data_IF_058616119133
#
_entry.id   IF_058616119133
#
_cell.length_a   1.000
_cell.length_b   1.000
_cell.length_c   1.000
_cell.angle_alpha   90.00
_cell.angle_beta   90.00
_cell.angle_gamma   90.00
#
_symmetry.space_group_name_H-M   'P 1'
#
loop_
_entity.id
_entity.type
_entity.pdbx_description
1 polymer ?
#
# COMPACT_ATOMS: atom_id res chain seq x y z
N UNK A 1 -5.81 -6.91 11.44
CA UNK A 1 -5.35 -6.88 12.66
C UNK A 1 -5.83 -7.30 14.06
N UNK A 2 -5.98 -8.64 14.21
CA UNK A 2 -5.53 -9.37 15.34
C UNK A 2 -4.88 -8.77 16.79
N UNK A 3 -5.39 -8.47 17.79
CA UNK A 3 -4.35 -7.95 18.85
C UNK A 3 -3.73 -9.39 19.45
N UNK A 4 -2.35 -9.14 19.78
CA UNK A 4 -1.48 -10.45 20.14
C UNK A 4 -2.27 -11.40 21.10
N UNK A 5 -3.43 -10.61 22.23
CA UNK A 5 -4.34 -11.09 23.24
C UNK A 5 -5.23 -12.31 22.97
N UNK A 6 -5.51 -12.06 21.07
CA UNK A 6 -6.72 -12.65 21.00
C UNK A 6 -5.97 -13.79 19.80
N UNK A 7 -4.48 -13.93 19.48
CA UNK A 7 -4.05 -15.30 19.03
C UNK A 7 -4.41 -16.33 19.48
N UNK A 8 -4.10 -16.70 20.77
CA UNK A 8 -4.11 -17.75 21.34
C UNK A 8 -5.86 -18.43 20.93
N UNK A 9 -7.21 -17.22 20.99
CA UNK A 9 -8.59 -17.92 20.95
C UNK A 9 -8.66 -18.41 19.34
N UNK A 10 -7.52 -17.91 18.43
CA UNK A 10 -7.69 -18.19 16.87
C UNK A 10 -7.57 -19.46 16.46
N UNK A 11 -5.99 -19.58 17.34
CA UNK A 11 -5.11 -20.88 17.34
C UNK A 11 -6.21 -21.99 18.23
N UNK A 12 -7.14 -22.17 19.18
CA UNK A 12 -7.67 -22.89 19.46
C UNK A 12 -9.12 -23.18 18.52
N UNK A 13 -9.60 -22.16 17.67
CA UNK A 13 -9.87 -22.80 16.98
C UNK A 13 -9.46 -23.51 15.66
N UNK A 14 -8.53 -22.81 15.44
CA UNK A 14 -7.92 -24.04 13.94
C UNK A 14 -7.37 -25.14 14.55
N UNK A 15 -6.80 -25.49 15.79
CA UNK A 15 -6.86 -26.74 16.54
C UNK A 15 -8.42 -27.15 16.53
N UNK A 16 -9.43 -26.95 16.87
CA UNK A 16 -10.63 -27.49 16.63
C UNK A 16 -10.80 -28.32 15.12
N UNK A 17 -10.75 -27.77 14.48
CA UNK A 17 -10.86 -27.39 12.83
C UNK A 17 -9.62 -28.95 12.76
N UNK A 18 -8.59 -28.66 12.84
CA UNK A 18 -7.88 -29.84 12.31
C UNK A 18 -8.39 -31.04 13.32
N UNK A 19 -8.67 -31.63 14.26
CA UNK A 19 -9.09 -32.48 14.84
C UNK A 19 -10.41 -33.02 14.71
N UNK A 20 -11.14 -31.82 14.40
CA UNK A 20 -12.47 -32.80 13.13
C UNK A 20 -12.04 -33.25 12.13
N UNK A 21 -10.96 -33.31 11.92
CA UNK A 21 -9.96 -33.89 10.43
C UNK A 21 -10.58 -33.56 9.16
N UNK A 22 -9.81 -32.12 9.29
CA UNK A 22 -9.82 -31.09 7.81
C UNK A 22 -8.13 -30.95 8.15
N UNK A 23 -7.29 -30.62 6.73
CA UNK A 23 -6.87 -29.90 6.56
C UNK A 23 -6.88 -28.30 6.58
N UNK A 24 -6.04 -27.85 7.32
CA UNK A 24 -6.25 -26.40 7.63
C UNK A 24 -4.91 -25.17 6.89
N UNK A 25 -5.00 -24.96 5.97
CA UNK A 25 -4.06 -23.91 5.25
C UNK A 25 -4.33 -22.50 5.32
N UNK A 26 -3.14 -21.63 6.31
CA UNK A 26 -3.64 -20.41 6.82
C UNK A 26 -2.09 -19.29 6.22
N UNK A 27 -2.65 -18.50 5.14
CA UNK A 27 -1.90 -17.53 4.46
C UNK A 27 -1.14 -16.28 5.89
N UNK A 28 0.01 -16.07 6.58
CA UNK A 28 0.13 -15.78 7.96
C UNK A 28 1.54 -15.17 7.65
N UNK A 29 1.83 -13.96 8.80
CA UNK A 29 2.88 -13.52 8.57
C UNK A 29 3.42 -13.09 9.89
N UNK A 30 2.90 -13.64 10.71
CA UNK A 30 3.02 -13.36 12.15
C UNK A 30 3.90 -14.68 12.82
N UNK A 31 5.05 -14.14 13.51
CA UNK A 31 5.90 -15.45 13.56
C UNK A 31 5.49 -16.31 14.66
N UNK A 32 4.83 -16.08 15.57
CA UNK A 32 4.04 -16.90 16.67
C UNK A 32 3.15 -17.59 16.26
N UNK A 33 2.38 -17.79 15.45
CA UNK A 33 1.40 -18.18 14.35
C UNK A 33 2.44 -19.13 14.03
N UNK A 34 3.25 -18.76 12.74
CA UNK A 34 3.76 -19.74 12.07
C UNK A 34 4.71 -20.68 13.26
N UNK A 35 5.65 -19.98 13.76
CA UNK A 35 6.09 -21.14 15.09
C UNK A 35 5.36 -21.99 15.29
N UNK A 36 4.00 -21.92 15.80
CA UNK A 36 3.13 -23.15 16.12
C UNK A 36 2.45 -24.10 14.72
N UNK A 37 2.57 -23.88 13.59
CA UNK A 37 2.40 -24.47 12.04
C UNK A 37 2.85 -25.94 12.74
N UNK A 38 1.84 -26.90 12.29
CA UNK A 38 2.41 -28.54 12.23
C UNK A 38 3.26 -28.46 10.62
N UNK A 39 3.09 -27.58 9.77
CA UNK A 39 3.96 -27.57 8.42
C UNK A 39 3.90 -26.37 8.02
N UNK A 40 4.92 -25.60 6.90
CA UNK A 40 5.21 -24.45 6.79
C UNK A 40 5.71 -24.42 5.35
N UNK A 41 5.18 -23.80 4.76
CA UNK A 41 5.88 -23.53 3.55
C UNK A 41 6.58 -22.08 3.18
N UNK A 42 7.30 -22.05 3.35
CA UNK A 42 8.00 -20.52 2.68
C UNK A 42 8.21 -20.66 1.34
N UNK A 43 7.91 -19.21 1.06
CA UNK A 43 8.05 -18.85 -1.02
C UNK A 43 8.59 -17.70 -0.85
N UNK A 44 9.74 -17.57 -1.68
CA UNK A 44 10.43 -16.46 -2.21
C UNK A 44 11.47 -16.70 -3.26
N UNK A 45 13.16 -16.23 -2.82
CA UNK A 45 13.30 -15.28 -1.90
C UNK A 45 12.79 -14.00 -1.96
N UNK A 46 12.00 -13.50 -2.84
CA UNK A 46 11.70 -12.18 -3.19
C UNK A 46 10.14 -11.81 -3.84
N UNK A 47 9.61 -10.53 -3.83
CA UNK A 47 8.23 -10.51 -4.62
C UNK A 47 8.39 -10.33 -6.05
N UNK A 48 7.38 -10.88 -6.47
CA UNK A 48 7.37 -10.69 -7.99
C UNK A 48 7.64 -11.59 -9.19
N UNK A 49 8.59 -11.04 -9.87
CA UNK A 49 9.41 -12.33 -10.84
C UNK A 49 10.40 -13.23 -10.24
N UNK A 50 10.86 -12.58 -8.65
CA UNK A 50 12.31 -12.66 -8.42
C UNK A 50 11.61 -14.02 -7.22
N UNK A 51 10.51 -13.86 -7.02
CA UNK A 51 10.11 -14.65 -6.38
C UNK A 51 9.31 -15.81 -7.08
N UNK A 52 8.50 -16.71 -6.04
CA UNK A 52 7.65 -17.70 -7.04
C UNK A 52 8.50 -19.17 -6.67
N UNK A 53 9.56 -19.18 -5.72
CA UNK A 53 10.37 -20.78 -5.65
C UNK A 53 9.62 -21.41 -3.80
N UNK A 54 9.76 -22.13 -3.99
CA UNK A 54 9.49 -23.03 -2.41
C UNK A 54 10.68 -23.24 -1.98
N UNK A 55 11.06 -22.06 -1.01
CA UNK A 55 12.48 -22.42 -0.43
C UNK A 55 12.03 -23.82 0.68
N UNK A 56 10.82 -23.67 1.25
CA UNK A 56 10.89 -24.54 2.48
C UNK A 56 9.64 -25.16 2.12
N UNK A 57 9.54 -26.28 2.18
CA UNK A 57 7.64 -26.95 2.72
C UNK A 57 8.45 -28.48 3.81
N UNK A 58 7.90 -28.21 5.19
CA UNK A 58 8.64 -29.54 6.48
C UNK A 58 8.14 -28.39 7.12
N UNK A 59 8.12 -29.01 8.17
CA UNK A 59 8.33 -28.54 9.81
C UNK A 59 8.91 -27.20 10.17
N UNK A 60 8.18 -25.92 10.98
CA UNK A 60 9.14 -24.98 10.86
C UNK A 60 10.43 -24.78 11.20
N UNK A 61 10.89 -25.97 11.88
CA UNK A 61 12.46 -25.79 12.29
C UNK A 61 13.81 -25.66 10.85
N UNK A 62 12.65 -26.61 10.54
CA UNK A 62 13.80 -26.43 8.82
C UNK A 62 14.04 -25.65 8.31
N UNK A 63 13.56 -24.44 8.40
CA UNK A 63 13.58 -23.40 7.72
C UNK A 63 14.55 -22.61 8.60
N UNK A 64 15.38 -22.67 9.52
CA UNK A 64 16.73 -22.72 10.04
C UNK A 64 17.89 -22.83 9.11
N UNK A 65 17.93 -23.28 8.72
CA UNK A 65 19.07 -24.23 7.27
C UNK A 65 18.68 -23.41 5.89
N UNK A 66 17.69 -23.00 5.79
CA UNK A 66 17.83 -22.11 4.28
C UNK A 66 18.32 -19.70 4.46
N UNK A 67 19.21 -20.43 4.08
CA UNK A 67 19.73 -18.91 4.36
C UNK A 67 19.33 -17.61 3.30
N UNK A 68 18.64 -18.09 2.21
CA UNK A 68 17.53 -17.38 1.31
C UNK A 68 16.47 -17.11 1.96
N UNK A 69 15.63 -17.59 2.48
CA UNK A 69 14.33 -17.25 3.29
C UNK A 69 14.04 -15.59 3.95
N UNK A 70 13.95 -14.84 3.25
CA UNK A 70 13.36 -13.65 4.17
C UNK A 70 12.98 -13.93 5.91
N UNK A 71 11.83 -14.96 5.86
CA UNK A 71 11.55 -15.46 7.59
C UNK A 71 12.21 -15.86 7.81
N UNK A 72 13.20 -16.89 7.50
CA UNK A 72 14.10 -17.25 8.52
C UNK A 72 14.27 -16.46 9.47
N UNK A 73 14.85 -15.10 9.26
CA UNK A 73 15.32 -14.05 10.24
C UNK A 73 14.57 -13.88 11.62
N UNK A 74 13.08 -13.39 11.56
CA UNK A 74 12.36 -13.57 12.17
C UNK A 74 11.48 -14.20 12.34
N UNK A 75 11.97 -15.92 12.10
CA UNK A 75 11.14 -16.93 12.89
C UNK A 75 12.05 -17.37 13.32
N UNK A 76 13.67 -17.09 13.71
CA UNK A 76 14.96 -17.71 14.86
C UNK A 76 15.32 -16.17 14.33
N UNK A 77 15.13 -15.31 15.38
CA UNK A 77 16.17 -13.93 15.64
C UNK A 77 17.53 -14.31 16.39
N UNK A 78 18.22 -13.56 16.08
CA UNK A 78 19.57 -13.81 17.09
C UNK A 78 19.13 -12.84 18.39
N UNK A 79 19.65 -14.25 19.61
CA UNK A 79 18.82 -13.80 21.06
C UNK A 79 19.64 -12.48 21.30
N UNK A 80 21.11 -12.18 21.08
CA UNK A 80 21.62 -10.93 21.44
C UNK A 80 21.58 -9.47 20.28
N UNK A 81 20.28 -9.55 19.07
CA UNK A 81 20.68 -8.40 18.49
C UNK A 81 19.77 -7.29 19.76
N UNK A 82 20.01 -6.55 19.87
CA UNK A 82 19.31 -5.08 20.78
C UNK A 82 18.29 -4.85 19.94
N UNK A 83 17.40 -4.56 20.10
CA UNK A 83 16.24 -4.09 19.34
C UNK A 83 16.89 -2.29 18.79
N UNK A 84 16.63 -2.02 18.03
CA UNK A 84 17.15 -0.92 17.64
C UNK A 84 16.61 0.38 18.37
N UNK A 85 17.59 1.50 19.71
CA UNK A 85 16.90 2.27 20.49
C UNK A 85 17.05 2.97 19.91
N UNK A 86 15.67 3.73 19.29
CA UNK A 86 15.45 5.06 18.79
C UNK A 86 15.26 5.98 20.25
N UNK A 87 15.90 7.37 19.79
CA UNK A 87 15.49 8.41 21.00
C UNK A 87 14.48 9.01 20.66
N UNK A 88 13.50 9.05 21.26
CA UNK A 88 12.00 9.48 20.89
C UNK A 88 12.06 11.03 20.42
N UNK A 89 11.34 11.06 19.52
CA UNK A 89 11.45 12.54 18.94
C UNK A 89 10.36 13.86 20.08
N UNK A 90 10.71 15.04 20.19
CA UNK A 90 10.27 15.80 21.24
C UNK A 90 8.83 16.76 20.21
N UNK A 91 7.51 16.00 20.86
CA UNK A 91 6.38 17.52 20.23
C UNK A 91 6.66 18.36 19.99
N UNK A 92 6.10 19.24 18.58
CA UNK A 92 6.15 20.53 18.25
C UNK A 92 4.47 21.10 18.93
N UNK A 93 3.68 20.11 19.14
CA UNK A 93 2.54 20.81 19.59
C UNK A 93 1.63 19.37 19.48
N UNK A 94 0.27 19.84 19.60
CA UNK A 94 -0.87 18.83 20.48
C UNK A 94 -1.96 19.12 19.69
N UNK A 95 -2.19 18.21 19.32
CA UNK A 95 -3.98 18.25 18.75
C UNK A 95 -4.83 17.52 19.95
N UNK A 96 -6.00 18.08 20.33
CA UNK A 96 -6.61 17.74 21.78
C UNK A 96 -7.99 18.04 21.13
N UNK A 97 -8.36 16.58 21.59
CA UNK A 97 -9.87 16.35 21.35
C UNK A 97 -10.64 16.33 22.91
N UNK A 98 -11.83 16.79 23.41
CA UNK A 98 -12.27 16.73 24.83
C UNK A 98 -13.85 16.09 24.22
N UNK A 99 -14.01 15.21 25.39
CA UNK A 99 -15.29 15.06 25.43
C UNK A 99 -15.78 14.11 24.07
N UNK A 100 -15.15 13.05 23.70
CA UNK A 100 -15.31 12.19 22.54
C UNK A 100 -16.31 11.38 22.95
N UNK A 101 -17.48 11.37 22.13
CA UNK A 101 -18.46 10.46 22.19
C UNK A 101 -18.84 9.77 20.73
N UNK A 102 -18.53 8.97 20.56
CA UNK A 102 -19.16 7.94 18.90
C UNK A 102 -18.69 6.40 19.56
N UNK A 103 -20.08 5.67 19.42
CA UNK A 103 -20.28 4.00 19.26
C UNK A 103 -20.01 4.12 20.78
N UNK A 104 -19.25 3.45 21.15
CA UNK A 104 -18.35 2.81 22.34
C UNK A 104 -17.36 3.52 23.05
N UNK A 105 -16.78 4.78 22.49
CA UNK A 105 -15.75 5.72 23.07
C UNK A 105 -17.12 6.85 23.68
N UNK A 106 -16.79 6.98 24.64
CA UNK A 106 -18.03 7.64 25.84
C UNK A 106 -17.33 8.52 26.27
N UNK A 107 -17.24 10.14 26.05
CA UNK A 107 -16.89 10.98 27.17
C UNK A 107 -14.98 10.69 27.09
N UNK A 108 -14.24 10.58 26.11
CA UNK A 108 -13.05 10.62 25.94
C UNK A 108 -12.17 11.63 25.88
N UNK A 109 -11.53 11.83 26.44
CA UNK A 109 -10.39 13.06 26.02
C UNK A 109 -9.11 12.12 26.14
N UNK A 110 -8.49 13.11 24.79
CA UNK A 110 -7.48 12.16 23.80
C UNK A 110 -6.82 13.65 23.47
N UNK A 111 -5.42 13.30 23.46
CA UNK A 111 -4.39 14.51 22.91
C UNK A 111 -3.39 13.59 22.02
N UNK A 112 -2.99 14.26 20.72
CA UNK A 112 -2.52 13.92 19.77
C UNK A 112 -0.85 14.74 19.44
N UNK A 113 0.08 13.87 19.86
CA UNK A 113 1.46 14.85 19.55
C UNK A 113 1.68 15.50 17.99
N UNK A 114 2.22 16.65 17.74
CA UNK A 114 2.46 16.98 16.21
C UNK A 114 4.16 16.59 16.23
N UNK A 115 4.66 16.45 15.14
CA UNK A 115 5.93 16.30 14.64
C UNK A 115 6.80 14.88 14.93
N UNK A 116 5.66 13.88 15.68
CA UNK A 116 6.47 12.63 15.84
C UNK A 116 5.46 11.53 15.39
N UNK A 117 6.12 10.69 15.59
CA UNK A 117 5.06 9.09 15.40
C UNK A 117 4.22 8.79 16.43
N UNK A 118 2.97 8.71 16.59
CA UNK A 118 2.62 8.34 17.11
C UNK A 118 1.76 6.88 16.85
N UNK A 119 1.59 6.03 17.74
CA UNK A 119 1.14 4.55 17.79
C UNK A 119 -0.59 4.66 18.18
N UNK A 120 -1.31 4.44 17.90
CA UNK A 120 -2.54 4.14 18.84
C UNK A 120 -3.29 2.44 18.98
N UNK A 121 -2.82 1.73 19.98
CA UNK A 121 -2.93 0.69 20.00
C UNK A 121 -4.17 0.13 21.50
N UNK A 122 -3.85 -1.51 21.35
CA UNK A 122 -5.06 -2.28 22.63
C UNK A 122 -6.00 -3.11 21.70
N UNK A 123 -6.55 -3.84 22.62
CA UNK A 123 -7.39 -4.89 21.96
C UNK A 123 -8.63 -4.61 21.13
N UNK A 124 -9.05 -5.57 20.08
CA UNK A 124 -9.76 -5.26 19.43
C UNK A 124 -11.21 -5.18 19.55
N UNK A 125 -11.64 -4.09 18.69
CA UNK A 125 -13.69 -3.61 19.46
C UNK A 125 -13.07 -2.20 20.17
N UNK A 126 -11.73 -2.12 21.23
CA UNK A 126 -11.44 -0.89 22.38
C UNK A 126 -11.90 0.41 21.42
N UNK A 127 -12.44 0.69 20.37
CA UNK A 127 -12.68 1.74 19.73
C UNK A 127 -11.72 2.95 19.11
N UNK A 128 -10.47 2.35 18.70
CA UNK A 128 -9.64 3.24 18.21
C UNK A 128 -9.67 3.56 16.64
N UNK A 129 -10.09 2.36 16.26
CA UNK A 129 -10.60 3.16 14.46
C UNK A 129 -11.12 4.27 14.69
N UNK A 130 -12.61 4.07 15.73
CA UNK A 130 -13.63 4.97 15.93
C UNK A 130 -12.39 6.36 16.06
N UNK A 131 -12.06 6.39 17.34
CA UNK A 131 -11.42 7.41 17.96
C UNK A 131 -10.11 7.63 16.41
N UNK A 132 -9.88 7.31 15.94
CA UNK A 132 -8.79 8.21 14.82
C UNK A 132 -9.23 8.21 13.53
N UNK A 133 -9.39 7.50 13.41
CA UNK A 133 -10.08 7.15 11.32
C UNK A 133 -11.20 8.01 11.28
N UNK A 134 -12.62 8.51 12.31
CA UNK A 134 -14.02 9.01 12.17
C UNK A 134 -13.67 10.43 13.16
N UNK A 135 -12.82 10.29 14.51
CA UNK A 135 -13.03 11.37 14.95
C UNK A 135 -11.59 12.63 14.72
N UNK A 136 -10.41 12.04 15.01
CA UNK A 136 -9.37 12.55 14.55
C UNK A 136 -9.06 12.32 13.14
N UNK A 137 -9.90 12.48 12.24
CA UNK A 137 -9.50 12.35 10.45
C UNK A 137 -11.00 13.31 10.36
N UNK A 138 -11.88 13.26 11.03
CA UNK A 138 -12.95 14.17 10.74
C UNK A 138 -12.97 15.65 11.12
N UNK A 139 -12.29 15.98 12.17
CA UNK A 139 -12.28 17.58 12.70
C UNK A 139 -11.13 18.49 11.74
N UNK A 140 -10.09 18.09 11.33
CA UNK A 140 -9.35 19.05 10.09
C UNK A 140 -10.22 18.71 9.20
N UNK A 141 -10.79 17.93 8.82
CA UNK A 141 -11.08 17.36 7.20
C UNK A 141 -11.75 18.34 6.97
N UNK A 142 -13.16 18.66 8.39
CA UNK A 142 -14.45 19.48 7.98
C UNK A 142 -14.05 20.91 8.03
N UNK A 143 -12.80 21.38 8.22
CA UNK A 143 -12.18 22.40 8.67
C UNK A 143 -11.80 22.99 6.94
N UNK A 144 -10.92 22.57 6.75
CA UNK A 144 -10.31 22.29 4.92
C UNK A 144 -11.22 22.81 4.07
N UNK A 145 -12.49 21.84 4.15
CA UNK A 145 -13.61 21.81 3.16
C UNK A 145 -14.51 23.47 3.40
N UNK A 146 -14.51 24.14 4.69
CA UNK A 146 -15.59 24.98 4.77
C UNK A 146 -16.31 24.52 5.53
N UNK A 147 -16.52 23.43 5.95
CA UNK A 147 -18.14 23.30 6.22
C UNK A 147 -18.90 23.76 7.30
N UNK A 148 -19.79 23.60 7.31
CA UNK A 148 -20.44 24.65 8.97
C UNK A 148 -20.32 23.68 10.13
N UNK A 149 -20.41 22.44 10.16
CA UNK A 149 -19.95 21.78 11.39
C UNK A 149 -19.75 20.50 10.38
N UNK A 150 -18.55 19.78 10.04
CA UNK A 150 -18.65 18.37 9.40
C UNK A 150 -18.78 17.13 10.56
N UNK A 151 -18.68 16.28 10.40
CA UNK A 151 -18.88 14.90 10.42
C UNK A 151 -17.74 14.81 11.92
N UNK A 152 -16.07 15.00 11.75
CA UNK A 152 -15.49 15.15 12.84
C UNK A 152 -15.67 15.71 14.23
N UNK A 153 -16.09 17.10 14.20
CA UNK A 153 -16.74 18.13 14.92
C UNK A 153 -18.07 17.69 15.99
N UNK A 154 -18.90 16.89 15.11
CA UNK A 154 -20.38 16.26 15.92
C UNK A 154 -19.50 15.55 17.02
N UNK A 155 -18.63 14.94 17.00
CA UNK A 155 -17.94 13.41 18.27
C UNK A 155 -17.63 13.99 18.85
N UNK A 156 -17.27 15.38 19.10
CA UNK A 156 -16.48 16.17 20.48
C UNK A 156 -17.10 17.29 20.59
N UNK A 157 -16.84 17.73 22.12
CA UNK A 157 -17.32 18.88 22.51
C UNK A 157 -16.49 20.21 22.74
N UNK A 158 -14.79 19.57 22.23
CA UNK A 158 -14.41 20.82 21.54
C UNK A 158 -12.76 20.28 21.46
N UNK A 159 -12.33 20.61 20.40
CA UNK A 159 -11.06 20.32 19.59
C UNK A 159 -9.95 21.54 19.41
N UNK A 160 -8.85 21.50 19.77
CA UNK A 160 -8.05 22.17 19.88
C UNK A 160 -6.66 22.20 19.35
N UNK A 161 -5.87 23.21 18.52
CA UNK A 161 -4.29 22.92 18.01
C UNK A 161 -4.48 22.56 16.32
N UNK A 162 -5.69 22.54 16.11
CA UNK A 162 -6.54 22.03 14.34
C UNK A 162 -5.51 23.23 13.84
N UNK A 163 -5.47 24.24 13.99
CA UNK A 163 -4.51 25.31 12.97
C UNK A 163 -2.91 25.47 12.57
N UNK A 164 -2.14 23.96 13.46
CA UNK A 164 -0.71 23.83 13.35
C UNK A 164 -0.49 22.43 12.20
N UNK A 165 -2.30 22.32 11.96
CA UNK A 165 -2.32 21.18 10.71
C UNK A 165 -2.90 21.58 9.20
N UNK A 166 -1.74 22.01 7.91
CA UNK A 166 -2.64 22.74 6.63
C UNK A 166 -3.09 21.23 6.28
N UNK A 167 -3.01 19.89 6.19
CA UNK A 167 -3.19 19.31 5.43
C UNK A 167 -3.10 17.74 5.97
N UNK A 168 -4.99 16.85 5.81
CA UNK A 168 -5.23 16.04 6.30
C UNK A 168 -4.60 14.55 5.35
N UNK A 169 -3.90 13.51 5.39
CA UNK A 169 -3.90 12.12 4.52
C UNK A 169 -4.15 11.05 5.51
N UNK A 170 -4.93 10.66 4.96
CA UNK A 170 -5.67 8.80 5.46
C UNK A 170 -4.99 8.17 4.36
N UNK A 171 -4.24 6.68 4.98
CA UNK A 171 -4.25 6.28 3.72
C UNK A 171 -4.90 4.83 5.01
N UNK A 172 -5.95 3.80 3.92
CA UNK A 172 -6.38 2.89 4.17
C UNK A 172 -5.57 1.84 3.38
N UNK A 173 -6.11 0.49 3.36
CA UNK A 173 -5.87 -0.44 2.01
C UNK A 173 -6.91 -1.09 1.44
N UNK A 174 -7.91 -0.21 1.70
CA UNK A 174 -8.83 0.18 0.26
C UNK A 174 -8.23 0.19 -0.70
N UNK A 175 -8.35 -0.69 -2.17
CA UNK A 175 -8.10 -0.37 -3.60
C UNK A 175 -7.87 0.60 -4.40
N UNK A 176 -6.64 1.19 -4.89
CA UNK A 176 -6.65 2.13 -5.39
C UNK A 176 -7.24 2.67 -7.12
N UNK A 177 -8.22 1.69 -7.22
CA UNK A 177 -8.71 1.86 -8.18
C UNK A 177 -9.85 0.32 -8.51
N UNK A 178 -11.12 0.42 -8.50
CA UNK A 178 -12.13 -0.97 -8.97
C UNK A 178 -12.40 -1.47 -10.15
N UNK A 179 -11.43 -0.80 -10.72
CA UNK A 179 -11.65 -1.15 -12.41
C UNK A 179 -10.02 -1.71 -13.37
N UNK A 180 -9.66 -2.02 -14.20
CA UNK A 180 -8.54 -2.39 -14.63
C UNK A 180 -8.15 -0.96 -15.15
N UNK A 181 -8.71 0.12 -15.60
CA UNK A 181 -8.45 1.07 -16.20
C UNK A 181 -7.28 1.76 -15.45
N UNK A 182 -7.57 1.13 -13.58
CA UNK A 182 -6.39 2.03 -12.89
C UNK A 182 -5.03 1.09 -12.80
N UNK A 183 -4.28 1.75 -12.70
CA UNK A 183 -3.18 0.80 -12.73
C UNK A 183 -1.74 2.01 -12.04
N UNK A 184 -1.06 1.30 -11.94
CA UNK A 184 0.55 1.52 -11.03
C UNK A 184 0.46 3.20 -11.49
N UNK A 185 0.83 3.20 -13.31
CA UNK A 185 1.38 4.21 -13.90
C UNK A 185 0.30 5.48 -14.18
N UNK A 186 -1.10 4.97 -14.27
CA UNK A 186 -2.27 6.30 -13.74
C UNK A 186 -1.82 6.36 -12.37
N UNK A 187 -1.83 5.95 -11.55
CA UNK A 187 -2.38 6.86 -10.25
C UNK A 187 -0.91 7.36 -9.87
N UNK A 188 0.30 6.93 -9.75
CA UNK A 188 1.05 7.74 -10.08
C UNK A 188 1.85 8.83 -10.85
N UNK A 189 0.39 9.09 -11.82
CA UNK A 189 0.84 9.96 -12.88
C UNK A 189 2.04 9.67 -13.71
N UNK A 190 3.01 8.67 -13.52
CA UNK A 190 3.74 8.53 -14.54
C UNK A 190 3.27 8.42 -16.12
N UNK A 191 1.77 8.01 -15.97
CA UNK A 191 1.62 7.00 -17.80
C UNK A 191 1.28 8.63 -18.98
N UNK A 192 1.13 9.73 -17.68
CA UNK A 192 0.93 11.48 -18.45
C UNK A 192 2.89 11.33 -19.20
N UNK A 193 3.77 11.00 -18.53
CA UNK A 193 5.37 11.04 -19.05
C UNK A 193 5.80 10.32 -19.91
N UNK A 194 5.16 8.60 -19.95
CA UNK A 194 5.02 8.02 -21.13
C UNK A 194 4.25 8.38 -22.16
N UNK A 195 3.37 8.88 -22.30
CA UNK A 195 2.14 9.20 -23.99
C UNK A 195 3.01 10.37 -24.07
N UNK A 196 3.68 11.42 -23.32
CA UNK A 196 3.99 12.38 -24.07
C UNK A 196 5.55 12.18 -24.82
N UNK A 197 6.51 11.06 -24.31
CA UNK A 197 7.56 10.76 -24.71
C UNK A 197 7.21 9.37 -25.93
N UNK A 198 6.12 9.01 -26.06
CA UNK A 198 5.18 8.20 -27.62
C UNK A 198 5.28 9.62 -28.74
N UNK A 199 4.77 10.38 -27.87
CA UNK A 199 4.51 11.30 -28.77
C UNK A 199 5.34 12.10 -29.46
N UNK A 200 6.50 12.16 -28.71
CA UNK A 200 7.78 12.75 -29.67
C UNK A 200 8.56 12.12 -30.17
N UNK A 201 7.91 10.85 -30.29
CA UNK A 201 8.92 9.77 -31.28
C UNK A 201 8.85 10.20 -32.84
N UNK A 202 9.77 10.20 -33.83
CA UNK A 202 10.04 10.63 -35.16
C UNK A 202 8.07 9.93 -35.93
N UNK A 203 8.40 8.83 -35.96
CA UNK A 203 7.00 7.93 -36.17
C UNK A 203 5.89 8.72 -35.66
N UNK A 204 5.47 8.68 -34.47
CA UNK A 204 4.10 9.62 -33.84
C UNK A 204 4.22 10.68 -34.90
N UNK A 205 5.26 11.62 -34.93
CA UNK A 205 5.53 12.94 -35.43
C UNK A 205 4.86 12.65 -36.67
N UNK A 206 5.83 11.76 -37.80
CA UNK A 206 5.10 11.50 -39.10
C UNK A 206 4.17 11.52 -39.22
N UNK A 207 2.96 10.56 -38.08
CA UNK A 207 1.62 10.13 -38.70
C UNK A 207 0.27 11.15 -37.65
N UNK A 208 0.84 12.13 -37.06
CA UNK A 208 0.11 13.46 -36.67
C UNK A 208 -0.33 12.70 -35.70
N UNK A 209 0.18 12.22 -34.45
CA UNK A 209 0.09 11.31 -33.45
C UNK A 209 0.23 12.03 -31.66
N UNK A 210 -0.48 12.66 -31.05
CA UNK A 210 -0.80 12.83 -29.91
C UNK A 210 -0.38 12.51 -28.57
N UNK A 211 -0.05 12.67 -27.43
CA UNK A 211 -0.03 11.68 -26.44
C UNK A 211 -1.67 11.47 -25.74
N UNK A 212 -2.83 11.91 -26.58
CA UNK A 212 -4.44 11.20 -26.74
C UNK A 212 -4.20 9.59 -27.33
N UNK A 213 -3.57 9.59 -28.36
CA UNK A 213 -3.16 8.60 -29.38
C UNK A 213 -2.84 7.18 -28.55
N UNK A 214 -1.82 7.69 -27.13
CA UNK A 214 -1.14 6.33 -26.54
C UNK A 214 -1.68 6.43 -25.18
N UNK A 215 -3.29 6.91 -25.30
CA UNK A 215 -3.98 6.72 -23.48
C UNK A 215 -4.84 5.97 -24.33
N UNK A 216 -4.81 4.10 -23.33
CA UNK A 216 -5.60 3.74 -23.04
C UNK A 216 -7.21 4.03 -22.55
N UNK A 217 -7.40 5.43 -22.33
CA UNK A 217 -8.34 5.82 -21.70
C UNK A 217 -9.36 6.80 -22.22
N UNK A 218 -8.57 6.71 -23.97
CA UNK A 218 -9.76 7.75 -25.03
C UNK A 218 -9.69 6.87 -26.03
N UNK A 219 -10.40 7.02 -27.24
CA UNK A 219 -10.99 6.22 -28.12
C UNK A 219 -9.67 7.03 -29.15
N UNK A 220 -9.60 6.60 -30.62
CA UNK A 220 -8.51 6.64 -31.20
C UNK A 220 -6.89 5.63 -31.14
N UNK A 221 -6.06 4.98 -29.97
CA UNK A 221 -5.17 4.11 -30.10
C UNK A 221 -5.62 3.23 -29.13
N UNK A 222 -6.66 3.13 -28.03
CA UNK A 222 -6.71 2.17 -27.84
C UNK A 222 -7.90 0.62 -28.38
N UNK A 223 -7.38 -0.48 -27.82
CA UNK A 223 -8.56 -1.53 -28.39
C UNK A 223 -10.23 -0.96 -27.75
N UNK A 224 -10.53 -1.03 -29.09
CA UNK A 224 -11.98 -0.98 -28.88
C UNK A 224 -12.80 -2.05 -28.25
N UNK A 225 -12.39 -2.96 -28.39
CA UNK A 225 -12.94 -4.47 -27.83
C UNK A 225 -12.94 -4.42 -26.10
N UNK A 226 -11.95 -4.13 -25.80
CA UNK A 226 -11.99 -4.11 -24.41
C UNK A 226 -11.88 -2.42 -23.69
N UNK A 227 -12.51 -1.82 -24.72
CA UNK A 227 -12.15 -0.52 -24.52
C UNK A 227 -11.42 0.19 -23.78
N UNK A 228 -9.95 -0.81 -24.19
CA UNK A 228 -8.80 -0.04 -23.19
C UNK A 228 -8.61 -0.96 -22.19
N UNK A 229 -9.78 -1.45 -21.77
CA UNK A 229 -9.11 -1.98 -20.32
C UNK A 229 -7.91 -3.52 -20.61
N UNK A 230 -7.83 -4.26 -21.72
CA UNK A 230 -6.92 -5.06 -21.82
C UNK A 230 -7.81 -6.95 -21.72
N UNK A 231 -8.90 -5.95 -20.24
CA UNK A 231 -9.88 -7.50 -19.98
C UNK A 231 -11.18 -7.60 -20.32
N UNK A 232 -11.46 -8.60 -20.37
CA UNK A 232 -12.88 -8.62 -20.56
C UNK A 232 -13.78 -9.35 -19.28
N UNK A 233 -14.75 -8.96 -18.81
CA UNK A 233 -15.08 -9.56 -17.60
C UNK A 233 -16.32 -10.26 -18.13
N UNK A 234 -16.25 -11.68 -17.57
CA UNK A 234 -17.33 -12.79 -17.93
C UNK A 234 -18.00 -13.01 -16.53
N UNK A 235 -19.20 -12.52 -16.53
CA UNK A 235 -20.22 -12.86 -15.75
C UNK A 235 -20.17 -14.33 -15.33
N UNK A 236 -20.18 -14.58 -14.03
CA UNK A 236 -20.51 -16.18 -13.67
C UNK A 236 -21.40 -16.13 -12.55
N UNK A 237 -22.93 -16.82 -12.80
CA UNK A 237 -24.29 -16.99 -12.32
C UNK A 237 -23.78 -17.18 -10.53
N UNK A 238 -23.25 -17.93 -10.18
CA UNK A 238 -22.92 -18.02 -8.70
C UNK A 238 -21.47 -17.80 -8.07
N UNK A 239 -20.33 -17.32 -9.00
CA UNK A 239 -19.18 -17.17 -8.77
C UNK A 239 -18.63 -15.78 -8.78
N UNK A 240 -17.64 -14.92 -8.25
CA UNK A 240 -17.86 -13.89 -8.17
C UNK A 240 -16.84 -14.03 -10.14
N UNK A 241 -17.44 -13.03 -10.77
CA UNK A 241 -17.07 -12.15 -12.03
C UNK A 241 -15.59 -12.29 -12.19
N UNK A 242 -15.15 -13.14 -13.50
CA UNK A 242 -13.75 -13.28 -13.40
C UNK A 242 -12.99 -12.27 -14.81
N UNK A 243 -12.27 -11.82 -14.78
CA UNK A 243 -11.10 -11.01 -15.80
C UNK A 243 -11.00 -12.20 -16.89
N UNK A 244 -11.10 -12.19 -18.13
CA UNK A 244 -9.92 -12.76 -18.94
C UNK A 244 -9.78 -11.83 -19.73
N UNK A 245 -7.98 -11.99 -20.55
CA UNK A 245 -7.39 -11.19 -21.28
C UNK A 245 -8.33 -10.71 -22.77
N UNK A 246 -8.73 -9.63 -23.02
CA UNK A 246 -8.91 -9.32 -24.49
C UNK A 246 -8.45 -10.21 -25.38
N UNK A 247 -9.90 -10.70 -26.31
CA UNK A 247 -9.34 -11.73 -27.46
C UNK A 247 -8.55 -10.91 -28.28
N UNK A 248 -8.64 -9.76 -28.65
CA UNK A 248 -8.48 -8.93 -29.94
C UNK A 248 -7.11 -8.48 -29.88
N UNK A 249 -7.02 -7.74 -28.37
CA UNK A 249 -5.46 -6.98 -27.72
C UNK A 249 -4.61 -8.29 -27.13
N UNK A 250 -5.12 -8.94 -26.43
CA UNK A 250 -4.04 -9.79 -25.42
C UNK A 250 -4.01 -9.32 -24.42
N UNK A 251 -4.61 -8.26 -24.25
CA UNK A 251 -3.78 -7.53 -22.81
C UNK A 251 -3.44 -6.34 -23.14
N UNK A 252 -2.78 -6.16 -24.42
CA UNK A 252 -2.31 -5.03 -25.02
C UNK A 252 -2.83 -3.55 -24.86
N UNK A 253 -4.03 -3.60 -24.68
CA UNK A 253 -4.68 -2.46 -24.25
C UNK A 253 -4.87 -1.45 -25.27
N UNK A 254 -4.41 -1.35 -26.42
CA UNK A 254 -4.32 -0.53 -27.69
C UNK A 254 -4.18 -1.26 -29.36
N UNK A 255 -4.54 -0.91 -30.03
CA UNK A 255 -4.42 -1.43 -31.69
C UNK A 255 -3.50 -1.13 -32.44
N UNK A 256 -3.61 -2.11 -33.19
CA UNK A 256 -2.03 -2.46 -33.51
C UNK A 256 -1.19 -1.56 -34.18
N UNK A 257 -2.05 -0.76 -35.46
CA UNK A 257 -1.14 0.62 -35.72
C UNK A 257 -0.68 1.44 -34.38
N UNK A 258 -1.15 1.98 -33.17
CA UNK A 258 -0.60 2.42 -32.26
C UNK A 258 0.86 1.65 -31.45
N UNK A 259 1.17 0.49 -31.34
CA UNK A 259 1.91 -0.49 -31.50
C UNK A 259 2.83 -0.72 -32.23
N UNK A 260 2.74 -0.36 -33.84
CA UNK A 260 3.48 0.31 -34.58
C UNK A 260 5.10 1.52 -33.97
N UNK A 261 4.41 2.12 -33.14
CA UNK A 261 5.30 2.74 -32.62
C UNK A 261 6.22 2.79 -31.48
N UNK A 262 7.48 2.81 -31.52
CA UNK A 262 8.78 2.57 -30.48
C UNK A 262 8.98 3.59 -29.39
N UNK A 263 9.26 3.52 -28.16
CA UNK A 263 10.34 4.14 -27.64
C UNK A 263 11.22 3.46 -27.04
N UNK A 264 12.64 3.31 -28.15
CA UNK A 264 13.72 2.72 -27.07
C UNK A 264 13.61 1.87 -27.93
N UNK A 265 12.87 0.79 -29.16
CA UNK A 265 12.90 -0.47 -29.21
C UNK A 265 11.83 -1.22 -28.51
N UNK A 266 10.90 -0.59 -27.55
CA UNK A 266 9.30 -1.12 -27.06
C UNK A 266 8.60 -0.11 -27.46
N UNK A 267 7.44 -0.86 -27.60
CA UNK A 267 6.01 -0.25 -28.02
C UNK A 267 5.52 0.47 -26.94
N UNK A 268 4.46 0.83 -26.14
CA UNK A 268 3.72 1.45 -25.24
C UNK A 268 2.78 0.57 -24.37
N UNK A 269 2.73 -0.85 -24.86
CA UNK A 269 2.01 -2.08 -24.11
C UNK A 269 3.23 -2.74 -23.86
N UNK A 270 4.44 -2.67 -24.30
CA UNK A 270 5.65 -3.16 -23.42
C UNK A 270 6.57 -2.54 -22.57
N UNK A 271 6.48 -1.29 -22.83
CA UNK A 271 6.65 -0.22 -21.50
C UNK A 271 6.00 0.02 -20.20
N UNK A 272 4.05 -0.63 -20.70
CA UNK A 272 3.82 -0.38 -19.68
C UNK A 272 3.63 -2.27 -19.02
N UNK A 273 4.60 -2.94 -19.52
CA UNK A 273 4.38 -4.83 -19.11
C UNK A 273 6.08 -4.41 -18.20
N UNK A 274 6.70 -3.51 -18.26
CA UNK A 274 7.90 -3.30 -17.57
C UNK A 274 7.45 -3.49 -15.98
N UNK A 275 8.49 -4.06 -15.06
CA UNK A 275 8.82 -3.60 -13.66
C UNK A 275 9.25 -2.48 -13.55
N UNK A 276 8.68 -2.07 -12.15
CA UNK A 276 9.18 -0.56 -11.58
C UNK A 276 10.66 -0.47 -11.85
N UNK A 277 11.60 -1.50 -11.14
CA UNK A 277 12.73 -1.75 -11.28
C UNK A 277 13.56 -1.62 -12.71
N UNK A 278 12.79 -2.34 -13.83
CA UNK A 278 13.36 -2.09 -14.93
C UNK A 278 13.12 -0.71 -15.34
N UNK A 279 12.06 -0.10 -15.49
CA UNK A 279 11.37 1.04 -15.77
C UNK A 279 11.91 2.44 -15.47
N UNK A 280 12.65 1.93 -13.88
CA UNK A 280 14.47 2.77 -13.73
C UNK A 280 15.22 2.59 -14.29
N UNK A 281 15.54 2.23 -14.80
CA UNK A 281 16.83 2.04 -16.02
C UNK A 281 16.48 2.45 -17.39
N UNK A 282 15.04 1.68 -17.56
CA UNK A 282 14.21 2.29 -19.05
C UNK A 282 13.94 4.06 -18.85
N UNK A 283 13.55 4.56 -18.09
CA UNK A 283 13.64 6.09 -18.26
C UNK A 283 14.77 6.47 -17.53
N UNK A 284 15.95 6.29 -16.97
CA UNK A 284 16.93 7.11 -16.74
C UNK A 284 17.12 7.94 -17.75
N UNK A 285 17.67 9.31 -16.81
CA UNK A 285 17.77 10.37 -17.89
C UNK A 285 16.57 11.41 -17.55
N UNK A 286 15.57 11.39 -17.29
CA UNK A 286 13.58 11.36 -17.46
C UNK A 286 13.60 12.16 -15.64
N UNK A 287 13.46 13.36 -15.23
CA UNK A 287 13.27 13.89 -14.40
C UNK A 287 11.97 13.55 -13.71
N UNK A 288 10.89 13.43 -14.46
CA UNK A 288 9.95 13.52 -14.17
C UNK A 288 9.39 11.70 -13.88
N UNK A 289 9.70 11.06 -14.79
CA UNK A 289 9.90 9.44 -14.20
C UNK A 289 10.71 9.10 -13.03
N UNK A 290 11.62 9.04 -12.90
CA UNK A 290 12.73 8.91 -12.06
C UNK A 290 12.40 9.66 -10.78
N UNK A 291 11.47 10.50 -10.46
CA UNK A 291 11.11 10.83 -9.17
C UNK A 291 10.00 9.60 -8.60
N UNK A 292 9.34 9.28 -9.72
CA UNK A 292 7.97 8.80 -9.27
C UNK A 292 8.72 7.43 -9.17
N UNK A 293 9.56 6.68 -9.97
CA UNK A 293 9.93 5.27 -10.19
C UNK A 293 10.69 5.64 -8.46
N UNK A 294 11.95 6.71 -8.32
CA UNK A 294 12.61 6.18 -7.21
C UNK A 294 11.56 6.15 -5.76
N UNK A 295 10.50 6.79 -6.11
CA UNK A 295 9.65 6.65 -4.17
C UNK A 295 8.93 5.37 -4.70
N UNK A 296 8.50 4.73 -6.07
CA UNK A 296 7.94 2.85 -5.32
C UNK A 296 9.04 2.14 -5.47
N UNK A 297 10.37 2.49 -5.47
CA UNK A 297 11.76 1.34 -5.23
C UNK A 297 11.68 1.71 -3.87
N UNK A 298 11.48 2.52 -3.20
CA UNK A 298 11.75 2.98 -1.64
C UNK A 298 10.86 2.53 -0.87
N UNK A 299 9.46 2.06 -1.29
CA UNK A 299 8.57 1.46 -0.80
C UNK A 299 8.39 0.19 -1.11
N UNK A 300 9.84 -0.40 -1.74
CA UNK A 300 9.75 -1.99 -2.16
C UNK A 300 8.96 -2.54 -3.12
N UNK A 301 8.53 -1.38 -4.01
CA UNK A 301 7.19 -2.35 -5.18
C UNK A 301 8.22 -2.29 -6.48
N UNK A 302 9.11 -2.50 -6.24
CA UNK A 302 10.29 -3.17 -7.46
C UNK A 302 9.40 -3.78 -8.78
N UNK A 303 8.95 -4.19 -7.72
CA UNK A 303 8.44 -5.89 -8.74
C UNK A 303 7.29 -5.71 -9.43
N UNK A 304 6.40 -4.68 -9.06
CA UNK A 304 5.22 -4.36 -9.99
C UNK A 304 5.57 -4.02 -11.26
N UNK A 305 4.41 -4.20 -12.39
CA UNK A 305 4.37 -3.66 -13.67
C UNK A 305 3.85 -2.45 -13.45
N UNK A 306 3.96 -1.70 -14.53
CA UNK A 306 3.56 -0.33 -14.16
C UNK A 306 2.05 -0.16 -14.96
N UNK A 307 1.80 -1.03 -15.67
CA UNK A 307 0.30 -1.33 -16.38
C UNK A 307 -0.41 -2.46 -15.16
N UNK A 308 0.16 -3.10 -14.64
CA UNK A 308 -0.64 -4.23 -13.82
C UNK A 308 -1.66 -2.89 -13.29
N UNK A 309 -2.97 -4.24 -13.58
CA UNK A 309 -4.58 -3.77 -13.08
C UNK A 309 -4.40 -3.37 -11.70
N UNK A 310 -5.28 -2.02 -11.35
CA UNK A 310 -5.15 -2.00 -9.46
C UNK A 310 -6.09 -3.17 -9.01
N UNK A 311 -7.22 -3.82 -9.92
CA UNK A 311 -7.58 -4.58 -9.31
C UNK A 311 -7.01 -6.25 -8.83
N UNK A 312 -5.48 -6.18 -9.25
CA UNK A 312 -5.00 -7.28 -9.04
C UNK A 312 -4.26 -7.43 -7.93
N UNK A 313 -4.02 -6.02 -7.52
CA UNK A 313 -2.95 -5.32 -6.50
C UNK A 313 -3.51 -5.96 -4.89
N UNK A 314 -2.74 -6.41 -4.10
CA UNK A 314 -2.78 -6.73 -2.93
C UNK A 314 -3.37 -4.96 -1.73
N UNK A 315 -3.66 -5.41 -0.41
CA UNK A 315 -4.16 -4.25 0.12
C UNK A 315 -2.80 -3.92 0.32
N UNK A 316 -1.97 -4.15 0.91
CA UNK A 316 -0.51 -3.78 1.37
C UNK A 316 0.77 -3.26 -0.31
N UNK A 317 0.20 -3.84 -0.85
CA UNK A 317 0.67 -2.94 -2.23
C UNK A 317 0.05 -1.72 -2.48
N UNK A 318 -1.43 -1.87 -2.95
CA UNK A 318 -2.40 -0.81 -3.23
C UNK A 318 -2.09 0.44 -1.96
N UNK A 319 -1.71 0.48 -0.82
CA UNK A 319 -1.51 1.25 0.57
C UNK A 319 -0.18 1.55 0.07
N UNK A 320 1.01 1.02 -0.06
CA UNK A 320 2.57 1.42 -0.53
C UNK A 320 2.50 2.58 -1.49
N UNK A 321 2.05 2.30 -2.23
CA UNK A 321 1.58 3.40 -3.81
C UNK A 321 0.92 4.79 -2.90
N UNK A 322 0.17 4.60 -2.40
CA UNK A 322 -0.87 5.70 -1.81
C UNK A 322 0.40 6.25 -1.60
N UNK A 323 1.10 5.84 -0.17
CA UNK A 323 2.47 5.92 0.37
C UNK A 323 3.23 7.05 -0.38
N UNK A 324 3.68 6.21 -1.51
CA UNK A 324 4.48 6.92 -2.77
C UNK A 324 4.25 7.77 -2.94
N UNK A 325 3.05 7.61 -3.88
CA UNK A 325 2.49 8.96 -4.15
C UNK A 325 2.25 10.40 -3.17
N UNK A 326 2.55 10.04 -2.12
CA UNK A 326 2.46 11.16 -0.77
C UNK A 326 3.80 11.33 -0.94
N UNK A 327 4.88 10.94 -0.70
CA UNK A 327 6.38 11.01 -0.38
C UNK A 327 6.76 11.74 -2.18
N UNK A 328 6.31 11.95 -3.29
CA UNK A 328 6.33 12.51 -4.35
C UNK A 328 6.19 13.89 -4.05
N UNK A 329 5.31 14.03 -3.39
CA UNK A 329 4.58 15.49 -2.85
C UNK A 329 5.63 16.15 -2.40
N UNK A 330 6.67 16.99 -3.03
CA UNK A 330 7.37 18.27 -2.30
C UNK A 330 6.51 19.71 -2.27
N UNK A 331 5.47 19.45 -0.72
CA UNK A 331 5.08 20.74 -0.25
C UNK A 331 5.77 21.32 0.82
N UNK A 332 5.35 22.62 1.21
CA UNK A 332 5.30 23.65 2.26
C UNK A 332 4.07 23.15 2.86
N UNK A 333 4.28 23.33 4.50
CA UNK A 333 3.18 22.73 5.54
C UNK A 333 3.40 21.60 6.46
N UNK A 334 2.61 22.03 7.58
CA UNK A 334 2.76 20.52 8.17
C UNK A 334 1.03 19.75 7.70
N UNK A 335 1.69 18.76 7.36
CA UNK A 335 0.25 17.37 7.42
C UNK A 335 0.62 16.08 7.90
N UNK A 336 -0.71 16.33 8.51
CA UNK A 336 -0.77 14.83 9.66
C UNK A 336 -1.59 13.91 9.04
N UNK A 337 -0.82 12.09 8.56
CA UNK A 337 -1.13 11.30 8.11
C UNK A 337 -1.59 10.74 9.33
N UNK A 338 -2.55 10.12 8.43
CA UNK A 338 -3.85 9.15 9.47
C UNK A 338 -3.20 7.25 8.98
N UNK A 339 -3.30 6.18 9.39
CA UNK A 339 -3.01 5.17 8.67
C UNK A 339 -3.93 4.02 9.46
N UNK A 340 -4.29 3.21 9.12
CA UNK A 340 -5.09 2.46 9.62
C UNK A 340 -4.21 0.92 9.76
N UNK A 341 -4.26 0.06 10.80
CA UNK A 341 -4.02 -1.30 10.59
C UNK A 341 -2.64 -1.63 9.17
N UNK A 342 -1.75 -0.29 8.57
CA UNK A 342 -0.67 -0.27 7.59
C UNK A 342 -0.35 -1.60 7.38
N UNK A 343 0.45 -2.40 8.57
CA UNK A 343 0.97 -3.81 8.71
C UNK A 343 0.13 -5.07 8.38
N UNK A 344 -1.11 -4.58 8.54
CA UNK A 344 -1.97 -6.07 7.56
C UNK A 344 -1.92 -6.58 6.65
N UNK A 345 -1.59 -7.90 6.38
CA UNK A 345 -0.58 -9.00 5.16
C UNK A 345 0.30 -8.84 4.67
N UNK A 346 1.68 -7.78 5.55
CA UNK A 346 2.73 -7.32 5.23
C UNK A 346 3.83 -8.65 6.28
N UNK A 347 4.49 -9.22 5.16
CA UNK A 347 5.93 -9.74 5.74
C UNK A 347 6.58 -8.79 6.71
N UNK A 348 6.65 -9.16 8.36
CA UNK A 348 8.01 -8.37 9.00
C UNK A 348 9.26 -8.03 7.92
N UNK A 349 9.63 -8.50 6.87
CA UNK A 349 10.67 -7.55 6.19
C UNK A 349 9.71 -6.17 5.98
N UNK A 350 9.03 -6.72 5.18
CA UNK A 350 8.00 -5.30 4.40
C UNK A 350 7.41 -4.83 5.56
N UNK A 351 7.62 -4.93 6.51
CA UNK A 351 6.89 -3.66 7.67
C UNK A 351 8.73 -2.92 7.99
N UNK A 352 9.49 -3.31 8.16
CA UNK A 352 10.93 -2.47 8.16
C UNK A 352 10.81 -1.85 6.79
N UNK A 353 10.54 -1.93 5.61
CA UNK A 353 10.47 -0.94 4.37
C UNK A 353 9.25 0.15 4.65
N UNK A 354 8.16 -0.22 5.26
CA UNK A 354 7.31 1.01 6.08
C UNK A 354 7.42 1.50 6.80
N UNK A 355 8.27 1.12 7.90
CA UNK A 355 8.41 1.76 8.86
C UNK A 355 9.70 2.95 8.83
N UNK A 356 10.54 2.69 7.71
CA UNK A 356 11.56 3.68 7.15
C UNK A 356 10.56 4.69 6.58
N UNK A 357 9.88 4.52 5.86
CA UNK A 357 9.30 5.39 5.12
C UNK A 357 8.14 6.47 6.38
N UNK A 358 7.15 5.74 7.12
CA UNK A 358 6.78 6.25 8.12
C UNK A 358 7.91 7.02 8.82
N UNK A 359 8.89 6.94 9.18
CA UNK A 359 9.99 7.56 9.58
C UNK A 359 10.51 9.14 9.07
N UNK A 360 10.50 8.64 7.93
CA UNK A 360 10.86 9.57 6.67
C UNK A 360 10.06 10.57 6.39
N UNK A 361 8.74 10.54 6.90
CA UNK A 361 7.74 11.77 7.16
C UNK A 361 7.86 12.75 7.96
N UNK A 362 8.27 11.86 9.11
CA UNK A 362 8.36 12.63 10.16
C UNK A 362 9.40 13.58 10.14
N UNK A 363 10.55 12.76 9.59
CA UNK A 363 11.83 13.49 9.19
C UNK A 363 11.60 14.80 8.73
N UNK A 364 10.79 14.76 7.48
CA UNK A 364 10.73 15.84 6.80
C UNK A 364 9.48 16.57 7.78
N UNK A 365 9.05 16.53 8.93
CA UNK A 365 8.77 17.50 9.76
C UNK A 365 6.88 17.22 10.02
N UNK A 366 6.54 16.47 9.14
CA UNK A 366 5.17 16.05 9.29
C UNK A 366 4.52 15.38 10.59
N UNK A 367 3.48 14.83 10.97
CA UNK A 367 2.61 13.89 12.24
C UNK A 367 2.48 12.40 10.89
N UNK A 368 2.47 11.39 12.14
CA UNK A 368 2.09 10.54 11.51
C UNK A 368 1.36 9.62 12.59
N UNK A 369 0.24 9.28 12.26
CA UNK A 369 -0.51 8.27 13.46
C UNK A 369 -1.12 7.30 12.71
N UNK A 370 -0.85 6.16 13.76
CA UNK A 370 -1.02 5.02 13.16
C UNK A 370 -2.04 3.92 14.40
N UNK A 371 -2.89 3.51 13.89
CA UNK A 371 -3.82 2.39 14.41
C UNK A 371 -2.96 1.07 14.09
N UNK A 372 -2.19 0.23 15.15
CA UNK A 372 -1.84 -0.83 15.16
C UNK A 372 -1.47 -1.39 16.70
N UNK A 373 -1.91 -2.99 16.19
CA UNK A 373 -1.43 -4.27 16.51
C UNK A 373 0.15 -5.11 16.46
N UNK A 374 0.35 -4.35 15.60
CA UNK A 374 1.98 -5.20 15.76
C UNK A 374 2.45 -4.16 16.62
N UNK A 375 3.83 -5.39 17.54
CA UNK A 375 4.32 -4.54 18.80
C UNK A 375 5.83 -3.97 18.04
N UNK A 376 5.45 -4.48 17.17
CA UNK A 376 7.36 -3.91 16.47
C UNK A 376 7.47 -2.29 16.19
N UNK A 377 5.83 -2.38 15.40
CA UNK A 377 5.36 -0.98 15.70
C UNK A 377 5.53 0.28 16.28
N UNK A 378 4.54 -0.68 17.03
CA UNK A 378 4.17 0.72 18.39
C UNK A 378 5.83 0.53 19.19
N UNK A 379 6.52 -0.30 19.54
CA UNK A 379 7.50 -0.07 19.97
C UNK A 379 8.39 0.75 19.65
N UNK A 380 8.42 1.21 17.97
CA UNK A 380 8.80 1.87 16.68
C UNK A 380 8.12 3.20 17.26
N UNK A 381 7.39 3.62 18.20
CA UNK A 381 6.69 5.20 18.10
C UNK A 381 7.68 5.87 18.93
N UNK A 382 7.64 7.04 19.06
CA UNK A 382 7.72 8.68 19.95
C UNK A 382 6.68 8.44 20.82
#
# INVERSE_FOLDING_TARGET
GLHPADTESLLAVLGRLKEAGNSVFVVEHQMDVVRRADWLVDVGPLAGEHGGRVLHSGPPEGLAEVPESATRRFLFPEKDEPAPVREPRTPSGWIRLSGVDRHNVRGVDAAFPLGVFTAVTGVSGSGKSTLVGQVLAGVPADRQAGAEAGVGEQFCAEATGLDAVDRLVQVDQKPIGRTPRSNLATYTGLFDTVRKLFAQTDTARERGYTAGRFSFNVSGGRCETCQGEGFVSVELLFLPSTYAPCPDCHGARYNPETLEVTLRGLTVAQVLDLTVESAAGFFAGTPAAERALATLLDVGLGYLRLGQPATELSGGEAQRIKLASELQRTRRGHTLYLLDEPTTGLHPADVEVLMRQLHGLVDAHNTVVVVEHDMAVVAGAD
#
